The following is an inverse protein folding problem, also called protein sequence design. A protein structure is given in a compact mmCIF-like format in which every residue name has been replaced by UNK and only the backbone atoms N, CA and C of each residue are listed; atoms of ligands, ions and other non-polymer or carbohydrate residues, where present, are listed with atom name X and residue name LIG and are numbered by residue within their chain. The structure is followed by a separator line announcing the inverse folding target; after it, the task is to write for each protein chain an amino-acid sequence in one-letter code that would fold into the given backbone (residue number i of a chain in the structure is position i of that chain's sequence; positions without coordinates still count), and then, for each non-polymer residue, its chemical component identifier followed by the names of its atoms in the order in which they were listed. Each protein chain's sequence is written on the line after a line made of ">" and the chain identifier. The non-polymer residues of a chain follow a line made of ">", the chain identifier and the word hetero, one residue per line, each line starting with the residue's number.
data_IF_877569862252
#
_entry.id   IF_877569862252
#
_cell.length_a   1.000
_cell.length_b   1.000
_cell.length_c   1.000
_cell.angle_alpha   90.00
_cell.angle_beta   90.00
_cell.angle_gamma   90.00
#
_symmetry.space_group_name_H-M   'P 1'
#
loop_
_entity.id
_entity.type
_entity.pdbx_description
1 polymer ?
#
# COMPACT_ATOMS: atom_id res chain seq x y z
N UNK A 1 -31.24 -4.43 22.44
CA UNK A 1 -29.76 -4.44 22.72
C UNK A 1 -29.11 -4.20 21.85
N UNK A 2 -29.01 -4.55 20.16
CA UNK A 2 -28.21 -4.63 19.36
C UNK A 2 -27.78 -3.46 18.59
N UNK A 3 -28.90 -2.15 18.83
CA UNK A 3 -28.58 -0.88 18.41
C UNK A 3 -27.57 -0.30 19.13
N UNK A 4 -27.39 -0.08 20.61
CA UNK A 4 -26.39 0.50 21.19
C UNK A 4 -24.69 0.15 21.03
N UNK A 5 -24.66 -0.82 20.03
CA UNK A 5 -23.50 -1.47 20.30
C UNK A 5 -22.78 -0.89 18.98
N UNK A 6 -23.49 -0.70 17.82
CA UNK A 6 -23.01 0.02 16.63
C UNK A 6 -23.24 1.43 16.92
N UNK A 7 -24.07 2.27 17.65
CA UNK A 7 -23.72 3.64 17.98
C UNK A 7 -22.63 3.74 18.51
N UNK A 8 -22.02 3.08 19.60
CA UNK A 8 -20.74 3.21 20.19
C UNK A 8 -19.38 2.85 19.58
N UNK A 9 -19.67 1.83 18.40
CA UNK A 9 -18.98 1.58 17.41
C UNK A 9 -18.29 2.52 16.27
N UNK A 10 -19.40 3.07 15.60
CA UNK A 10 -19.52 4.53 15.15
C UNK A 10 -19.25 5.79 15.59
N UNK A 11 -19.10 6.10 17.02
CA UNK A 11 -18.94 7.18 17.80
C UNK A 11 -17.53 6.54 18.27
N UNK A 12 -16.90 5.55 18.30
CA UNK A 12 -16.09 5.43 18.64
C UNK A 12 -15.02 5.16 16.89
N UNK A 13 -15.37 5.36 15.92
CA UNK A 13 -14.80 5.74 14.82
C UNK A 13 -14.69 7.42 14.69
N UNK A 14 -15.37 7.89 15.30
CA UNK A 14 -14.81 9.62 15.51
C UNK A 14 -13.88 10.14 15.84
N UNK A 15 -13.00 9.91 14.93
CA UNK A 15 -11.17 9.83 15.20
C UNK A 15 -10.56 11.10 15.52
N UNK A 16 -9.93 10.59 16.79
CA UNK A 16 -9.53 12.18 17.47
C UNK A 16 -8.46 12.12 16.47
N UNK A 17 -7.83 11.18 15.69
CA UNK A 17 -6.57 10.85 14.67
C UNK A 17 -6.90 11.71 13.63
N UNK A 18 -8.41 12.01 13.04
CA UNK A 18 -8.37 13.32 12.38
C UNK A 18 -9.02 14.56 12.54
N UNK A 19 -8.39 14.76 13.79
CA UNK A 19 -8.51 16.14 15.08
C UNK A 19 -7.54 17.09 14.38
N UNK A 20 -6.55 16.68 13.16
CA UNK A 20 -5.79 17.60 12.43
C UNK A 20 -5.97 17.68 11.09
N UNK A 21 -6.02 18.81 10.53
CA UNK A 21 -5.69 19.03 9.01
C UNK A 21 -4.67 18.43 8.49
N UNK A 22 -3.49 18.53 9.27
CA UNK A 22 -2.00 17.86 8.73
C UNK A 22 -2.27 15.99 9.18
N UNK A 23 -2.88 15.84 10.10
CA UNK A 23 -2.80 14.05 10.29
C UNK A 23 -3.69 13.31 8.95
N UNK A 24 -4.98 13.90 8.77
CA UNK A 24 -5.98 13.37 7.49
C UNK A 24 -5.15 13.84 6.33
N UNK A 25 -4.27 14.93 5.84
CA UNK A 25 -3.52 14.68 4.56
C UNK A 25 -2.55 14.18 4.06
N UNK A 26 -1.81 13.16 5.23
CA UNK A 26 -0.83 12.48 5.28
C UNK A 26 -1.39 11.14 5.15
N UNK A 27 -2.69 10.85 5.92
CA UNK A 27 -3.39 9.51 5.44
C UNK A 27 -4.40 9.18 3.73
N UNK A 28 -4.73 11.05 3.70
CA UNK A 28 -4.98 10.36 2.32
C UNK A 28 -3.71 10.48 1.27
N UNK A 29 -2.85 11.08 1.50
CA UNK A 29 -1.63 10.95 0.58
C UNK A 29 -0.92 9.59 0.44
N UNK A 30 -1.02 9.04 1.67
CA UNK A 30 -0.28 7.67 1.77
C UNK A 30 -1.05 6.62 0.89
N UNK A 31 -2.25 6.93 1.41
CA UNK A 31 -3.70 5.81 0.54
C UNK A 31 -3.71 6.19 -0.80
N UNK A 32 -3.86 7.37 -1.37
CA UNK A 32 -3.61 7.83 -2.47
C UNK A 32 -2.12 7.36 -3.74
N UNK A 33 -1.23 7.33 -2.46
CA UNK A 33 0.32 6.45 -3.05
C UNK A 33 -0.13 4.89 -3.03
N UNK A 34 -0.33 4.34 -2.05
CA UNK A 34 -0.52 2.98 -2.05
C UNK A 34 -1.83 2.79 -2.98
N UNK A 35 -2.45 3.21 -3.62
CA UNK A 35 -3.73 2.61 -4.48
C UNK A 35 -3.08 3.14 -5.64
N UNK A 36 -2.12 4.13 -5.77
CA UNK A 36 -1.07 4.44 -7.14
C UNK A 36 -0.23 3.38 -7.44
N UNK A 37 0.26 2.30 -6.40
CA UNK A 37 1.01 0.92 -6.75
C UNK A 37 0.15 0.18 -7.26
N UNK A 38 -0.95 -0.44 -6.39
CA UNK A 38 -1.89 -1.00 -7.08
C UNK A 38 -2.70 -0.86 -8.57
N UNK A 39 -2.49 0.36 -8.98
CA UNK A 39 -2.87 0.91 -10.25
C UNK A 39 -1.75 0.51 -11.36
N UNK A 40 -0.61 0.64 -10.89
CA UNK A 40 0.72 0.81 -11.50
C UNK A 40 0.72 -0.83 -12.05
N UNK A 41 0.86 -1.70 -10.92
CA UNK A 41 0.56 -3.09 -10.60
C UNK A 41 -0.46 -3.96 -12.12
N UNK A 42 -1.89 -3.50 -11.48
CA UNK A 42 -3.06 -3.50 -12.48
C UNK A 42 -3.13 -3.26 -14.07
N UNK A 43 -2.16 -2.07 -14.00
CA UNK A 43 -2.39 -1.42 -15.49
C UNK A 43 -1.02 -2.33 -16.17
N UNK A 44 -0.37 -3.67 -15.74
CA UNK A 44 0.62 -4.48 -16.27
C UNK A 44 -0.52 -4.74 -17.35
N UNK A 45 -0.01 -4.58 -18.58
CA UNK A 45 -0.48 -5.86 -20.32
C UNK A 45 -0.14 -7.15 -19.66
N UNK A 46 -1.22 -8.11 -19.70
CA UNK A 46 -1.03 -9.47 -20.13
C UNK A 46 -0.30 -9.77 -18.34
N UNK A 47 -0.76 -9.65 -17.19
CA UNK A 47 -0.52 -10.53 -16.15
C UNK A 47 -0.64 -11.99 -16.38
N UNK A 48 0.61 -12.54 -16.26
CA UNK A 48 0.37 -14.09 -16.94
C UNK A 48 -0.17 -14.96 -16.00
N UNK A 49 -1.47 -15.22 -16.09
CA UNK A 49 -2.78 -16.03 -15.26
C UNK A 49 -3.24 -16.90 -16.04
N UNK A 50 -3.44 -16.90 -17.22
CA UNK A 50 -4.50 -17.54 -17.64
C UNK A 50 -3.39 -18.84 -19.39
N UNK A 51 -2.24 -18.43 -19.35
CA UNK A 51 -2.00 -19.06 -20.18
C UNK A 51 -0.65 -19.44 -19.77
N UNK A 52 -0.25 -20.90 -19.48
CA UNK A 52 0.96 -21.66 -19.26
C UNK A 52 1.73 -20.77 -20.09
N UNK A 53 2.36 -20.16 -20.19
CA UNK A 53 3.75 -19.43 -20.97
C UNK A 53 4.77 -20.72 -21.33
N UNK A 54 4.65 -21.35 -22.12
CA UNK A 54 5.83 -22.80 -22.14
C UNK A 54 6.90 -21.70 -23.14
N UNK A 55 7.87 -21.15 -22.33
CA UNK A 55 8.96 -20.60 -23.11
C UNK A 55 10.11 -21.42 -23.41
N UNK A 56 10.50 -21.12 -24.74
CA UNK A 56 11.31 -21.82 -25.61
C UNK A 56 12.82 -21.93 -24.47
N UNK A 57 13.43 -23.10 -24.69
CA UNK A 57 14.32 -22.82 -24.56
C UNK A 57 15.86 -22.42 -24.95
N UNK A 58 16.59 -21.60 -24.31
CA UNK A 58 17.87 -20.96 -24.81
C UNK A 58 19.05 -22.04 -23.85
N UNK A 59 19.95 -22.93 -24.44
CA UNK A 59 20.82 -23.04 -23.94
C UNK A 59 21.94 -22.33 -23.20
N UNK A 60 21.67 -21.10 -22.99
CA UNK A 60 22.92 -20.37 -22.89
C UNK A 60 22.77 -18.94 -21.79
N UNK A 61 21.37 -19.22 -21.57
CA UNK A 61 21.37 -18.17 -19.90
C UNK A 61 20.73 -19.22 -19.39
N UNK A 62 20.44 -19.46 -18.30
CA UNK A 62 19.75 -20.04 -17.29
C UNK A 62 18.39 -19.54 -17.22
N UNK A 63 17.41 -20.39 -17.17
CA UNK A 63 16.25 -19.62 -16.59
C UNK A 63 16.19 -17.92 -16.04
N UNK A 64 15.33 -17.69 -17.25
CA UNK A 64 15.19 -16.24 -17.07
C UNK A 64 13.61 -16.69 -16.87
N UNK A 65 13.34 -17.09 -15.85
CA UNK A 65 11.36 -17.47 -14.73
C UNK A 65 11.00 -15.67 -14.95
N UNK A 66 10.18 -15.43 -15.61
CA UNK A 66 9.11 -14.42 -16.13
C UNK A 66 9.04 -14.61 -14.29
N UNK A 67 9.39 -14.08 -13.59
CA UNK A 67 9.40 -13.90 -12.12
C UNK A 67 7.77 -14.29 -11.22
N UNK A 68 7.73 -15.05 -10.46
CA UNK A 68 6.43 -15.41 -10.54
C UNK A 68 5.47 -14.25 -9.68
N UNK A 69 3.96 -13.54 -10.94
CA UNK A 69 3.25 -12.75 -10.88
C UNK A 69 3.11 -11.94 -9.50
N UNK A 70 2.65 -13.15 -8.89
CA UNK A 70 2.83 -13.19 -7.20
C UNK A 70 3.66 -12.13 -6.46
N UNK A 71 5.05 -11.79 -7.17
CA UNK A 71 6.09 -11.51 -6.66
C UNK A 71 5.78 -9.97 -7.08
N UNK A 72 5.24 -9.80 -7.72
CA UNK A 72 5.25 -7.79 -7.82
C UNK A 72 4.46 -7.65 -7.27
N UNK A 73 3.28 -8.33 -6.70
CA UNK A 73 2.14 -8.10 -5.75
C UNK A 73 2.44 -8.10 -4.47
N UNK A 74 3.99 -8.57 -4.11
CA UNK A 74 4.53 -8.25 -2.64
C UNK A 74 3.94 -6.62 -2.18
N UNK A 75 5.07 -6.14 -2.81
CA UNK A 75 5.05 -4.92 -2.80
C UNK A 75 3.89 -3.86 -2.06
N UNK A 76 2.91 -3.79 -3.47
CA UNK A 76 1.50 -2.90 -2.64
C UNK A 76 0.91 -3.49 -1.76
N UNK A 77 0.63 -5.20 -1.59
CA UNK A 77 0.13 -5.80 -0.36
C UNK A 77 1.05 -5.28 0.50
N UNK A 78 2.23 -5.26 0.31
CA UNK A 78 3.47 -5.08 1.76
C UNK A 78 2.84 -3.35 2.24
N UNK A 79 2.98 -2.65 1.50
CA UNK A 79 2.33 -0.98 1.56
C UNK A 79 0.96 -1.24 2.43
N UNK A 80 0.28 -1.77 2.14
CA UNK A 80 -1.26 -1.51 2.18
C UNK A 80 -1.17 -1.62 3.58
N UNK A 81 -0.37 -3.76 3.68
CA UNK A 81 -0.24 -3.86 5.71
C UNK A 81 0.57 -2.75 6.54
N UNK A 82 1.62 -2.11 5.72
CA UNK A 82 2.19 -1.60 6.92
C UNK A 82 1.33 0.12 7.02
N UNK A 83 0.69 0.83 6.22
CA UNK A 83 -0.26 1.73 6.20
C UNK A 83 -1.14 1.38 7.15
N UNK A 84 -1.75 0.17 7.09
CA UNK A 84 -3.06 -0.08 7.81
C UNK A 84 -2.59 -0.34 9.35
N UNK A 85 -1.14 -0.68 9.76
CA UNK A 85 -0.75 -1.09 10.68
C UNK A 85 0.00 0.31 11.51
N UNK A 86 0.40 1.04 10.75
CA UNK A 86 0.59 2.83 11.43
C UNK A 86 -0.82 3.36 11.53
N UNK A 87 -1.45 3.08 11.00
CA UNK A 87 -2.81 3.80 11.54
C UNK A 87 -3.57 3.23 12.26
N UNK A 88 -3.75 1.97 12.69
CA UNK A 88 -3.76 1.05 13.62
C UNK A 88 -2.89 1.34 15.08
N UNK A 89 -1.79 1.66 15.09
CA UNK A 89 -0.91 2.13 16.38
C UNK A 89 -1.04 3.02 16.54
N UNK A 90 -1.43 4.47 15.71
CA UNK A 90 -1.58 5.77 15.82
C UNK A 90 -2.63 5.83 16.55
N UNK A 91 -3.55 5.47 16.26
CA UNK A 91 -5.03 5.32 16.81
C UNK A 91 -5.05 4.51 18.26
N UNK A 92 -3.82 3.45 18.72
CA UNK A 92 -4.06 3.08 19.88
C UNK A 92 -2.98 3.95 20.49
N UNK A 93 -2.32 4.72 20.42
CA UNK A 93 -1.56 5.99 20.78
C UNK A 93 -2.49 7.17 21.21
N UNK A 94 -3.42 7.44 20.21
CA UNK A 94 -4.31 8.71 20.50
C UNK A 94 -5.23 8.37 21.25
N UNK A 95 -5.80 6.68 21.57
CA UNK A 95 -6.86 6.53 22.64
C UNK A 95 -6.10 6.24 24.03
N UNK A 96 -4.91 6.09 24.27
CA UNK A 96 -4.05 5.54 25.41
C UNK A 96 -3.89 6.77 25.95
N UNK A 97 -3.70 7.86 25.73
CA UNK A 97 -3.54 9.01 26.42
C UNK A 97 -4.50 9.12 27.01
N UNK A 98 -4.67 9.72 28.51
CA UNK A 98 -6.18 10.79 28.83
C UNK A 98 -6.13 12.31 28.73
N UNK A 99 -5.93 12.24 27.61
CA UNK A 99 -6.66 14.12 27.57
C UNK A 99 -7.71 14.15 26.56
N UNK A 100 -8.04 14.91 26.91
CA UNK A 100 -9.50 15.30 26.17
C UNK A 100 -9.84 15.14 24.75
N UNK A 101 -10.87 14.37 24.91
CA UNK A 101 -11.45 14.09 23.12
C UNK A 101 -11.28 14.92 21.70
N UNK A 102 -11.04 16.11 22.56
CA UNK A 102 -10.66 17.75 21.85
C UNK A 102 -9.23 17.94 21.34
N UNK A 103 -8.48 17.20 22.36
CA UNK A 103 -7.14 17.28 22.24
C UNK A 103 -6.63 17.02 20.84
N UNK A 104 -5.59 17.70 20.29
CA UNK A 104 -4.64 16.88 18.91
C UNK A 104 -4.27 15.47 19.46
N UNK A 105 -3.86 14.93 18.19
CA UNK A 105 -3.33 13.46 18.72
C UNK A 105 -2.12 13.71 19.27
N UNK A 106 -1.35 13.03 20.14
CA UNK A 106 -0.06 12.84 20.47
C UNK A 106 1.08 12.94 19.73
N UNK A 107 1.53 13.57 19.52
CA UNK A 107 3.27 14.07 19.14
C UNK A 107 3.46 12.98 18.09
N UNK A 108 3.70 11.92 18.38
CA UNK A 108 4.41 9.86 18.80
C UNK A 108 3.63 10.09 17.39
N UNK A 109 1.36 9.68 17.86
CA UNK A 109 0.90 9.28 16.40
C UNK A 109 0.67 10.46 15.30
N UNK A 110 1.13 11.64 14.97
CA UNK A 110 1.15 12.40 14.18
C UNK A 110 2.79 11.94 13.38
N UNK A 111 3.98 11.86 14.13
CA UNK A 111 4.70 11.34 13.24
C UNK A 111 4.87 9.92 12.93
N UNK A 112 3.91 9.41 13.46
CA UNK A 112 4.14 7.44 13.01
C UNK A 112 2.95 7.73 11.26
N UNK A 113 1.81 8.74 11.57
CA UNK A 113 1.17 9.10 10.81
C UNK A 113 2.30 9.56 9.33
N UNK A 114 2.72 10.57 9.55
CA UNK A 114 3.88 10.89 8.84
C UNK A 114 4.54 10.35 7.86
N UNK A 115 5.23 9.30 8.79
CA UNK A 115 6.43 8.51 8.19
C UNK A 115 5.64 7.07 7.35
N UNK A 116 4.30 7.47 7.29
CA UNK A 116 3.46 6.07 6.48
C UNK A 116 3.64 7.49 5.17
N UNK A 117 3.95 8.32 4.81
CA UNK A 117 4.64 8.93 3.58
C UNK A 117 5.23 8.61 2.52
N UNK A 118 6.61 8.72 3.12
CA UNK A 118 7.89 7.76 2.30
C UNK A 118 7.60 6.81 2.48
N UNK A 119 7.43 5.98 2.99
CA UNK A 119 6.81 4.79 3.19
C UNK A 119 5.77 4.23 2.12
N UNK A 120 5.01 4.38 2.16
CA UNK A 120 4.16 4.67 0.77
C UNK A 120 4.60 5.15 -0.93
N UNK A 121 5.41 6.38 -0.89
CA UNK A 121 6.25 6.48 -1.71
C UNK A 121 7.22 5.90 -2.20
N UNK A 122 7.80 5.24 -1.39
CA UNK A 122 9.11 4.53 -1.58
C UNK A 122 8.54 2.96 -1.95
N UNK A 123 7.14 2.40 -1.60
CA UNK A 123 6.45 1.31 -2.36
C UNK A 123 5.77 1.83 -3.31
N UNK A 124 5.75 2.74 -4.31
CA UNK A 124 5.18 3.02 -5.34
C UNK A 124 6.41 3.32 -6.40
N UNK A 125 7.00 4.03 -5.93
CA UNK A 125 8.42 3.84 -6.66
C UNK A 125 9.37 2.44 -6.67
N UNK A 126 9.35 1.24 -5.83
CA UNK A 126 9.51 0.53 -5.82
C UNK A 126 8.68 -0.61 -7.21
N UNK A 127 7.48 -0.32 -7.03
CA UNK A 127 6.76 -0.53 -8.25
C UNK A 127 6.59 -0.39 -9.37
N UNK A 128 6.84 0.61 -9.70
CA UNK A 128 7.23 1.46 -10.97
C UNK A 128 8.22 1.06 -11.30
N UNK A 129 9.37 0.97 -10.71
CA UNK A 129 10.78 0.26 -10.90
C UNK A 129 10.60 -1.16 -11.73
N UNK A 130 9.86 -1.67 -10.91
CA UNK A 130 9.12 -3.05 -11.45
C UNK A 130 8.66 -3.70 -12.29
N UNK A 131 7.57 -2.41 -12.48
CA UNK A 131 6.93 -2.31 -13.50
C UNK A 131 7.94 -1.92 -15.14
N UNK A 132 8.78 -1.45 -14.90
CA UNK A 132 9.71 -0.98 -15.98
C UNK A 132 10.70 -1.91 -16.37
N UNK A 133 11.24 -2.36 -15.56
CA UNK A 133 11.87 -3.82 -15.41
C UNK A 133 11.07 -5.05 -16.45
N UNK A 134 9.87 -5.35 -15.65
CA UNK A 134 9.33 -6.27 -16.39
C UNK A 134 8.67 -5.86 -18.27
N UNK A 135 8.31 -4.51 -18.13
CA UNK A 135 7.64 -3.99 -19.20
C UNK A 135 8.10 -3.94 -19.83
N UNK A 136 9.55 -3.68 -20.22
CA UNK A 136 10.31 -3.17 -21.03
C UNK A 136 10.49 -4.43 -21.70
N UNK A 137 10.85 -6.05 -21.19
CA UNK A 137 10.65 -6.77 -21.54
C UNK A 137 9.98 -7.48 -22.38
N UNK A 138 8.75 -7.30 -22.72
CA UNK A 138 7.32 -7.77 -23.36
C UNK A 138 7.25 -7.27 -24.78
N UNK A 139 7.87 -5.64 -24.78
CA UNK A 139 7.88 -5.12 -25.81
C UNK A 139 8.79 -5.21 -26.71
N UNK A 140 9.91 -5.93 -26.44
CA UNK A 140 11.06 -6.75 -27.07
C UNK A 140 10.70 -7.47 -28.14
N UNK A 141 9.66 -8.10 -28.06
CA UNK A 141 9.30 -9.84 -28.60
C UNK A 141 8.60 -9.66 -30.23
N UNK A 142 8.63 -8.34 -30.16
CA UNK A 142 7.62 -8.08 -31.49
C UNK A 142 8.45 -7.85 -33.30
N UNK A 143 9.77 -7.98 -32.70
CA UNK A 143 10.62 -8.01 -33.77
C UNK A 143 11.27 -8.97 -34.15
N UNK A 144 10.74 -10.43 -34.66
CA UNK A 144 11.20 -11.52 -35.50
C UNK A 144 10.43 -12.33 -36.19
#
# INVERSE_FOLDING_TARGET
>A
MRRLQLTALIIAFRDPLLGTPFTRWCIIVATALNLGAWVVILGIPNLPGTDAIIIHYTTTFGIDALGNWRDLLRLPVTGTVLLGANIAIARLLATGSDAPRSAPPSPAARILVAASVPIEFAVLLGTILLWNINGGSLNGSNGF
#
